data_IF_130183239038
#
_entry.id   IF_130183239038
#
_cell.length_a   1.000
_cell.length_b   1.000
_cell.length_c   1.000
_cell.angle_alpha   90.00
_cell.angle_beta   90.00
_cell.angle_gamma   90.00
#
_symmetry.space_group_name_H-M   'P 1'
#
loop_
_entity.id
_entity.type
_entity.pdbx_description
1 polymer ?
#
# COMPACT_ATOMS: atom_id res chain seq x y z
N UNK A 1 11.13 37.28 -19.23
CA UNK A 1 10.44 35.50 -19.23
C UNK A 1 8.92 35.57 -19.42
N UNK A 2 8.61 35.11 -20.28
CA UNK A 2 6.66 34.79 -20.65
C UNK A 2 6.82 33.47 -19.73
N UNK A 3 5.66 33.08 -19.11
CA UNK A 3 5.43 31.93 -18.37
C UNK A 3 4.27 31.23 -19.68
N UNK A 4 4.41 30.18 -20.08
CA UNK A 4 3.34 30.11 -20.78
C UNK A 4 2.86 28.19 -20.44
N UNK A 5 2.05 27.76 -21.10
CA UNK A 5 1.29 26.50 -20.52
C UNK A 5 2.30 25.07 -21.10
N UNK A 6 3.83 25.91 -21.35
CA UNK A 6 4.87 24.68 -22.38
C UNK A 6 5.61 24.70 -20.76
N UNK A 7 5.74 25.64 -19.68
CA UNK A 7 7.04 26.66 -18.79
C UNK A 7 7.10 28.02 -18.80
N UNK A 8 8.41 28.42 -18.31
CA UNK A 8 9.42 29.41 -18.55
C UNK A 8 9.97 28.98 -19.54
N UNK A 9 9.55 30.18 -20.68
CA UNK A 9 10.60 30.50 -21.95
C UNK A 9 11.28 31.72 -21.54
N UNK A 10 12.29 31.84 -22.39
CA UNK A 10 13.23 33.04 -22.44
C UNK A 10 13.87 32.44 -23.78
N UNK A 11 13.15 34.14 -24.43
CA UNK A 11 14.00 34.15 -26.04
C UNK A 11 14.93 35.36 -26.29
N UNK A 12 16.04 35.45 -26.12
CA UNK A 12 16.85 36.66 -26.70
C UNK A 12 18.07 36.45 -25.67
N UNK A 13 19.42 37.56 -26.35
CA UNK A 13 20.34 37.65 -26.14
C UNK A 13 20.79 38.25 -24.25
N UNK A 14 20.85 36.94 -23.45
CA UNK A 14 20.80 37.04 -22.23
C UNK A 14 19.64 36.06 -21.11
N UNK A 15 19.13 35.72 -21.90
CA UNK A 15 18.55 34.41 -21.55
C UNK A 15 19.29 33.16 -20.74
N UNK A 16 19.13 32.96 -19.47
CA UNK A 16 19.54 31.89 -18.85
C UNK A 16 19.06 30.51 -19.66
N UNK A 17 20.42 29.36 -19.66
CA UNK A 17 20.15 28.73 -20.60
C UNK A 17 19.80 27.64 -19.38
N UNK A 18 18.53 27.17 -19.93
CA UNK A 18 17.79 26.13 -18.94
C UNK A 18 18.41 25.07 -18.73
N UNK A 19 19.56 24.56 -19.34
CA UNK A 19 20.20 23.55 -19.05
C UNK A 19 21.07 23.89 -17.55
N UNK A 20 21.16 24.78 -17.21
CA UNK A 20 22.19 25.40 -15.67
C UNK A 20 21.35 25.74 -14.88
N UNK A 21 19.96 25.36 -14.94
CA UNK A 21 18.99 25.31 -14.01
C UNK A 21 18.63 24.31 -13.05
N UNK A 22 19.58 24.11 -11.86
CA UNK A 22 19.42 23.01 -10.93
C UNK A 22 18.15 22.80 -10.28
N UNK A 23 17.17 21.56 -10.20
CA UNK A 23 15.79 21.61 -10.00
C UNK A 23 16.39 21.16 -8.52
N UNK A 24 15.83 21.61 -7.60
CA UNK A 24 15.66 21.69 -5.98
C UNK A 24 13.86 21.24 -6.02
N UNK A 25 14.36 20.07 -4.89
CA UNK A 25 12.76 19.37 -4.52
C UNK A 25 12.90 18.94 -3.02
N UNK A 26 12.30 18.69 -2.74
CA UNK A 26 12.15 18.54 -1.05
C UNK A 26 11.10 17.42 -0.98
N UNK A 27 11.60 16.37 -0.48
CA UNK A 27 10.60 15.37 0.19
C UNK A 27 10.92 14.85 1.68
N UNK A 28 9.61 14.72 2.23
CA UNK A 28 9.22 14.73 3.78
C UNK A 28 8.73 13.68 4.03
N UNK A 29 8.26 12.92 5.15
CA UNK A 29 7.72 11.91 5.38
C UNK A 29 8.49 10.43 5.99
N UNK A 30 7.64 9.61 5.89
CA UNK A 30 8.03 8.38 5.98
C UNK A 30 9.37 8.13 5.83
N UNK A 31 10.41 7.67 7.03
CA UNK A 31 11.71 7.19 7.07
C UNK A 31 12.18 5.88 6.16
N UNK A 32 11.09 4.89 6.77
CA UNK A 32 11.15 3.88 5.29
C UNK A 32 11.10 4.18 3.98
N UNK A 33 10.52 5.03 3.76
CA UNK A 33 10.63 4.80 2.50
C UNK A 33 11.50 6.15 1.71
N UNK A 34 12.19 7.13 2.98
CA UNK A 34 13.10 7.80 2.47
C UNK A 34 14.24 7.20 2.46
N UNK A 35 14.97 6.53 3.49
CA UNK A 35 16.18 6.05 3.62
C UNK A 35 16.37 4.83 2.97
N UNK A 36 15.54 4.32 2.12
CA UNK A 36 16.04 2.88 1.20
C UNK A 36 15.02 2.97 0.58
N UNK A 37 13.51 3.09 -0.01
CA UNK A 37 13.16 3.13 -1.22
C UNK A 37 13.42 4.31 -2.32
N UNK A 38 13.30 5.48 -1.84
CA UNK A 38 13.22 6.25 -2.49
C UNK A 38 14.28 6.54 -3.46
N UNK A 39 16.01 6.55 -2.45
CA UNK A 39 17.05 6.58 -2.84
C UNK A 39 17.69 5.42 -4.42
N UNK A 40 17.04 4.10 -4.13
CA UNK A 40 17.36 3.18 -4.95
C UNK A 40 16.55 2.98 -6.03
N UNK A 41 15.40 4.26 -5.83
CA UNK A 41 14.51 4.46 -7.27
C UNK A 41 15.20 5.55 -8.05
N UNK A 42 15.61 6.25 -7.47
CA UNK A 42 16.62 7.52 -7.80
C UNK A 42 18.01 7.02 -8.85
N UNK A 43 18.82 6.40 -7.77
CA UNK A 43 19.86 5.93 -8.18
C UNK A 43 19.98 5.36 -9.65
N UNK A 44 18.53 4.25 -9.59
CA UNK A 44 18.02 3.58 -10.79
C UNK A 44 17.47 4.67 -11.81
N UNK A 45 16.99 5.68 -11.94
CA UNK A 45 16.38 6.70 -12.49
C UNK A 45 17.60 7.46 -13.37
N UNK A 46 18.42 7.90 -12.27
CA UNK A 46 19.66 8.04 -12.82
C UNK A 46 20.48 7.37 -13.61
N UNK A 47 20.97 6.29 -13.63
CA UNK A 47 21.41 5.45 -14.43
C UNK A 47 20.82 5.35 -15.72
N UNK A 48 19.58 5.05 -15.85
CA UNK A 48 19.21 5.45 -17.06
C UNK A 48 19.03 6.26 -18.04
N UNK A 49 19.19 7.75 -16.77
CA UNK A 49 18.70 8.81 -17.64
C UNK A 49 20.41 9.52 -18.04
N UNK A 50 21.62 9.13 -17.60
CA UNK A 50 22.97 9.34 -17.72
C UNK A 50 23.26 10.74 -16.71
N UNK A 51 22.64 10.10 -15.24
CA UNK A 51 23.14 10.81 -14.12
C UNK A 51 23.84 10.06 -13.17
N UNK A 52 24.66 10.42 -12.89
CA UNK A 52 25.81 9.81 -11.61
C UNK A 52 24.80 10.60 -10.45
N UNK A 53 24.91 9.94 -9.37
CA UNK A 53 24.18 10.45 -7.94
C UNK A 53 25.50 10.52 -7.02
N UNK A 54 25.58 11.46 -6.52
CA UNK A 54 26.15 11.66 -5.03
C UNK A 54 25.04 11.77 -3.79
N UNK A 55 26.01 11.68 -2.75
CA UNK A 55 25.14 11.83 -1.72
C UNK A 55 25.58 12.71 -0.11
N UNK A 56 24.73 13.56 0.18
CA UNK A 56 25.13 14.72 1.17
C UNK A 56 24.31 13.99 2.22
N UNK A 57 25.21 14.46 3.43
CA UNK A 57 24.55 13.81 4.59
C UNK A 57 24.47 15.26 5.45
N UNK A 58 23.44 15.04 6.10
CA UNK A 58 22.89 16.61 7.08
C UNK A 58 22.12 15.75 8.10
N UNK A 59 21.94 16.42 8.91
CA UNK A 59 21.43 16.47 10.57
C UNK A 59 20.19 15.69 10.78
N UNK A 60 20.23 15.11 11.64
CA UNK A 60 18.75 14.52 12.21
C UNK A 60 17.76 14.24 10.85
N UNK A 61 18.07 12.74 10.35
CA UNK A 61 17.14 11.82 9.06
C UNK A 61 17.84 13.01 8.26
N UNK A 62 18.24 14.34 7.73
CA UNK A 62 18.06 14.84 6.44
C UNK A 62 19.36 14.38 5.82
N UNK A 63 19.30 14.45 4.53
CA UNK A 63 20.28 14.39 3.70
C UNK A 63 19.97 15.00 2.00
N UNK A 64 20.40 14.99 1.64
CA UNK A 64 20.50 15.13 -0.59
C UNK A 64 21.02 14.04 -1.31
N UNK A 65 20.30 14.20 -2.66
CA UNK A 65 20.47 13.18 -3.40
C UNK A 65 21.13 13.98 -4.84
N UNK A 66 22.28 14.27 -4.94
CA UNK A 66 22.84 15.44 -6.20
C UNK A 66 22.60 14.18 -7.41
N UNK A 67 22.02 15.08 -8.20
CA UNK A 67 22.66 14.33 -9.75
C UNK A 67 22.95 15.15 -11.03
N UNK A 68 24.13 14.68 -11.04
CA UNK A 68 24.95 15.61 -11.91
C UNK A 68 24.77 14.36 -13.63
N UNK A 69 24.99 15.10 -14.83
CA UNK A 69 25.08 14.64 -15.58
C UNK A 69 26.37 14.11 -15.89
N UNK A 70 26.61 13.00 -16.83
CA UNK A 70 27.88 12.31 -16.92
C UNK A 70 28.23 12.84 -18.30
N UNK A 71 27.88 13.33 -19.14
CA UNK A 71 28.47 14.22 -20.17
C UNK A 71 29.53 15.34 -19.81
N UNK A 72 28.79 16.49 -18.93
CA UNK A 72 29.60 17.64 -18.71
C UNK A 72 30.38 17.69 -17.35
N UNK A 73 29.25 17.14 -15.70
CA UNK A 73 29.75 16.79 -14.87
C UNK A 73 28.55 18.15 -14.27
N UNK A 74 27.77 18.91 -15.28
CA UNK A 74 26.85 19.66 -13.98
C UNK A 74 25.85 19.35 -13.13
N UNK A 75 25.82 19.73 -12.14
CA UNK A 75 24.52 19.21 -11.41
C UNK A 75 22.86 19.83 -11.98
N UNK A 76 22.55 18.92 -12.11
CA UNK A 76 21.10 19.04 -13.12
C UNK A 76 19.82 19.07 -11.87
N UNK A 77 20.04 18.37 -11.18
CA UNK A 77 18.97 18.44 -9.72
C UNK A 77 19.74 17.87 -8.24
N UNK A 78 19.12 18.41 -7.63
CA UNK A 78 19.11 18.53 -5.80
C UNK A 78 17.81 17.99 -5.23
N UNK A 79 17.86 16.28 -4.54
CA UNK A 79 16.52 15.95 -4.00
C UNK A 79 16.73 16.18 -2.52
N UNK A 80 16.50 17.10 -1.83
CA UNK A 80 16.48 17.16 -0.22
C UNK A 80 15.41 16.07 0.35
N UNK A 81 16.02 15.76 1.28
CA UNK A 81 15.02 14.55 2.14
C UNK A 81 15.18 14.76 3.55
N UNK A 82 14.00 15.15 3.86
CA UNK A 82 13.50 15.02 5.44
C UNK A 82 12.87 13.63 5.97
N UNK A 83 13.92 12.27 5.94
CA UNK A 83 13.07 11.48 6.76
C UNK A 83 12.70 11.19 8.22
N UNK A 84 11.52 11.39 7.85
CA UNK A 84 10.52 11.46 9.85
C UNK A 84 9.30 10.24 9.51
N UNK A 85 8.63 10.90 9.80
CA UNK A 85 7.32 10.26 9.79
C UNK A 85 6.30 11.05 8.70
N UNK A 86 4.91 9.84 8.61
CA UNK A 86 3.68 11.00 8.07
C UNK A 86 2.89 12.20 8.19
N UNK A 87 2.93 12.16 9.50
CA UNK A 87 2.47 13.36 10.13
C UNK A 87 3.40 14.89 9.82
N UNK A 88 4.27 14.75 10.46
CA UNK A 88 5.30 15.33 9.88
C UNK A 88 5.37 16.04 8.54
N UNK A 89 5.41 14.90 7.46
CA UNK A 89 5.74 15.26 6.08
C UNK A 89 4.31 16.07 5.81
N UNK A 90 3.27 15.66 6.34
CA UNK A 90 2.15 16.55 5.68
C UNK A 90 2.21 17.91 6.33
N UNK A 91 2.82 17.83 7.74
CA UNK A 91 3.18 19.30 8.35
C UNK A 91 3.92 20.04 7.58
N UNK A 92 4.71 19.57 7.07
CA UNK A 92 6.01 20.33 6.05
C UNK A 92 5.26 20.73 4.34
N UNK A 93 4.68 19.66 4.05
CA UNK A 93 3.68 20.13 3.12
C UNK A 93 3.15 21.80 3.15
N UNK A 94 2.08 21.62 4.16
CA UNK A 94 1.51 22.59 4.20
C UNK A 94 2.83 23.86 5.02
N UNK A 95 3.43 23.61 5.59
CA UNK A 95 4.32 25.21 6.29
C UNK A 95 5.26 25.36 4.60
N UNK A 96 4.92 24.69 3.82
CA UNK A 96 5.51 25.01 2.07
C UNK A 96 7.39 24.50 2.45
N UNK A 97 7.62 23.66 3.12
CA UNK A 97 8.97 22.82 3.32
C UNK A 97 9.20 21.65 2.72
N UNK A 98 8.35 21.06 2.30
CA UNK A 98 8.53 19.89 1.43
C UNK A 98 7.03 20.14 0.13
N UNK A 99 7.86 19.43 -1.09
CA UNK A 99 7.31 19.84 -2.49
C UNK A 99 6.63 18.15 -2.86
N UNK A 100 6.99 16.93 -2.13
CA UNK A 100 6.36 15.81 -2.17
C UNK A 100 6.46 15.00 -0.60
N UNK A 101 5.60 14.42 -0.15
CA UNK A 101 5.05 13.89 1.13
C UNK A 101 5.21 12.57 0.86
N UNK A 102 5.75 11.73 1.61
CA UNK A 102 6.77 10.36 1.57
C UNK A 102 5.19 10.15 2.61
N UNK A 103 4.13 9.48 2.54
CA UNK A 103 3.17 8.16 3.11
C UNK A 103 3.10 6.98 3.43
N UNK A 104 2.61 6.76 4.62
CA UNK A 104 2.14 5.49 4.91
C UNK A 104 0.75 4.73 4.92
N UNK A 105 0.15 6.11 4.78
CA UNK A 105 -1.29 6.04 4.99
C UNK A 105 -2.02 7.28 4.19
N UNK A 106 -3.00 7.07 3.73
CA UNK A 106 -3.94 7.69 3.09
C UNK A 106 -3.67 9.59 4.06
N UNK A 107 -4.16 10.40 2.80
CA UNK A 107 -4.27 11.52 3.61
C UNK A 107 -5.86 11.50 4.37
N UNK A 108 -5.56 12.25 5.46
CA UNK A 108 -6.69 12.48 6.70
C UNK A 108 -7.75 13.63 6.45
N UNK A 109 -9.01 13.49 6.78
CA UNK A 109 -9.94 14.43 6.43
C UNK A 109 -9.06 15.76 6.51
N UNK A 110 -8.84 16.21 8.06
CA UNK A 110 -7.99 17.68 7.75
C UNK A 110 -7.27 17.50 7.45
N UNK A 111 -5.98 16.99 6.99
CA UNK A 111 -5.02 17.20 6.15
C UNK A 111 -5.56 17.81 4.61
N UNK A 112 -6.78 17.03 4.82
CA UNK A 112 -7.22 17.38 2.70
C UNK A 112 -7.50 19.22 3.44
N UNK A 113 -8.32 19.17 3.93
CA UNK A 113 -9.01 20.22 4.72
C UNK A 113 -7.86 21.59 4.63
N UNK A 114 -7.30 21.56 5.12
CA UNK A 114 -5.60 22.48 5.64
C UNK A 114 -4.81 22.81 4.05
N UNK A 115 -4.72 21.61 3.23
CA UNK A 115 -4.57 21.81 1.91
C UNK A 115 -5.11 22.45 0.81
N UNK A 116 -6.19 22.11 0.48
CA UNK A 116 -7.37 23.55 0.34
C UNK A 116 -7.09 24.52 0.58
N UNK A 117 -7.53 25.11 2.00
CA UNK A 117 -7.44 26.29 2.53
C UNK A 117 -5.76 26.98 2.18
N UNK A 118 -4.73 26.18 2.44
CA UNK A 118 -3.25 26.33 2.12
C UNK A 118 -2.78 26.68 0.78
N UNK A 119 -4.27 26.79 -0.31
CA UNK A 119 -4.10 26.47 -2.17
C UNK A 119 -2.95 25.44 -2.38
N UNK A 120 -3.18 24.32 -1.67
CA UNK A 120 -2.19 23.02 -2.15
C UNK A 120 -3.08 22.15 -3.08
N UNK A 121 -4.64 22.61 -3.02
CA UNK A 121 -5.36 21.95 -3.83
C UNK A 121 -6.10 20.89 -3.08
N UNK A 122 -6.56 19.79 -4.02
CA UNK A 122 -7.11 18.21 -3.31
C UNK A 122 -6.30 17.38 -3.39
N UNK A 123 -5.53 16.87 -2.35
CA UNK A 123 -4.58 16.00 -2.32
C UNK A 123 -5.01 14.36 -3.10
N UNK A 124 -6.82 14.48 -2.80
CA UNK A 124 -7.23 12.95 -3.16
C UNK A 124 -7.82 13.18 -4.90
N UNK A 125 -7.26 14.04 -5.55
CA UNK A 125 -7.45 14.91 -7.14
C UNK A 125 -6.75 13.65 -7.88
N UNK A 126 -6.99 13.71 -9.30
CA UNK A 126 -6.35 12.90 -9.89
C UNK A 126 -5.00 13.05 -10.14
N UNK A 127 -3.97 12.32 -10.05
CA UNK A 127 -2.41 12.96 -10.45
C UNK A 127 -1.91 13.63 -9.10
N UNK A 128 -2.76 13.69 -7.74
CA UNK A 128 -2.22 14.09 -6.37
C UNK A 128 -1.37 13.00 -5.48
N UNK A 129 -2.15 11.67 -5.81
CA UNK A 129 -1.28 11.09 -4.93
C UNK A 129 -0.61 10.22 -5.93
N UNK A 130 0.33 8.97 -5.26
CA UNK A 130 0.84 7.39 -6.42
C UNK A 130 1.19 6.92 -4.92
N UNK A 131 0.74 5.48 -5.52
CA UNK A 131 1.33 4.62 -4.81
C UNK A 131 2.94 4.03 -5.56
N UNK A 132 3.79 3.85 -4.68
CA UNK A 132 5.06 3.60 -5.20
C UNK A 132 5.06 2.08 -5.21
N UNK A 133 4.50 1.54 -3.87
CA UNK A 133 4.76 0.04 -3.40
C UNK A 133 4.04 0.05 -2.19
N UNK A 134 4.37 -1.49 -1.84
CA UNK A 134 3.15 -2.12 -0.95
C UNK A 134 4.34 -2.31 0.11
N UNK A 135 3.88 -2.10 1.46
CA UNK A 135 4.60 -2.83 2.68
C UNK A 135 3.68 -3.19 3.38
N UNK A 136 3.89 -4.19 4.26
CA UNK A 136 3.08 -4.59 5.75
C UNK A 136 3.46 -4.24 7.06
N UNK A 137 2.47 -3.48 8.09
CA UNK A 137 2.29 -4.15 9.53
C UNK A 137 2.32 -5.08 10.00
N UNK A 138 3.65 -5.93 10.41
CA UNK A 138 3.73 -7.15 10.60
C UNK A 138 4.21 -7.78 12.26
N UNK A 139 3.06 -8.23 12.87
CA UNK A 139 3.76 -8.95 14.32
C UNK A 139 4.06 -9.54 13.79
N UNK A 140 5.65 -9.70 15.07
CA UNK A 140 6.82 -10.61 14.78
C UNK A 140 7.29 -11.57 16.35
N UNK A 141 7.79 -12.03 16.50
CA UNK A 141 8.25 -13.32 17.28
C UNK A 141 9.29 -13.63 17.36
N UNK A 142 9.96 -14.39 18.49
CA UNK A 142 11.31 -15.30 18.41
C UNK A 142 10.61 -16.07 17.66
N UNK A 143 11.75 -16.69 16.93
CA UNK A 143 11.49 -18.56 15.82
C UNK A 143 11.11 -19.56 16.86
N UNK A 144 11.92 -18.97 18.36
CA UNK A 144 11.27 -20.47 19.20
C UNK A 144 9.84 -19.87 19.71
N UNK A 145 9.47 -19.14 20.09
CA UNK A 145 7.96 -18.86 20.28
C UNK A 145 7.62 -19.73 19.99
N UNK A 146 6.24 -20.70 20.49
CA UNK A 146 5.18 -21.32 20.15
C UNK A 146 4.22 -20.92 19.64
N UNK A 147 3.74 -19.31 19.62
CA UNK A 147 2.63 -18.72 19.32
C UNK A 147 2.37 -18.46 17.69
N UNK A 148 1.61 -19.11 16.80
CA UNK A 148 2.09 -18.61 15.62
C UNK A 148 0.93 -17.82 14.96
N UNK A 149 -0.43 -17.76 15.97
CA UNK A 149 -1.33 -16.89 14.96
C UNK A 149 -2.06 -15.83 16.00
N UNK A 150 -2.11 -14.97 15.76
CA UNK A 150 -2.89 -13.95 16.84
C UNK A 150 -4.55 -13.20 16.20
N UNK A 151 -5.15 -12.85 16.52
CA UNK A 151 -6.26 -12.27 15.84
C UNK A 151 -5.85 -10.46 15.86
N UNK A 152 -6.22 -9.54 15.03
CA UNK A 152 -6.03 -8.18 15.42
C UNK A 152 -6.37 -7.28 16.62
N UNK A 153 -8.25 -8.13 17.06
CA UNK A 153 -8.39 -7.84 18.19
C UNK A 153 -7.81 -8.03 19.07
N UNK A 154 -6.98 -9.48 18.83
CA UNK A 154 -6.23 -10.15 20.16
C UNK A 154 -4.73 -9.17 20.39
N UNK A 155 -4.51 -8.77 19.29
CA UNK A 155 -3.53 -8.37 19.01
C UNK A 155 -3.66 -6.58 19.33
N UNK A 156 -4.63 -5.97 19.42
CA UNK A 156 -4.65 -4.70 20.13
C UNK A 156 -5.08 -5.06 21.37
N UNK A 157 -5.19 -5.76 22.35
CA UNK A 157 -5.44 -6.29 23.22
C UNK A 157 -4.12 -6.34 23.83
N UNK A 158 -3.21 -6.98 23.50
CA UNK A 158 -2.01 -7.37 23.66
C UNK A 158 -1.08 -5.91 23.52
N UNK A 159 -1.23 -5.08 22.99
CA UNK A 159 -0.54 -3.85 22.57
C UNK A 159 -1.41 -2.89 23.19
N UNK A 160 -2.71 -2.91 24.12
CA UNK A 160 -2.91 -1.90 24.91
C UNK A 160 -2.22 -2.14 26.57
N UNK A 161 -2.22 -3.48 26.38
CA UNK A 161 -2.03 -4.10 27.78
C UNK A 161 -3.15 -4.96 28.50
N UNK A 162 -4.21 -5.06 28.05
CA UNK A 162 -5.16 -5.66 28.81
C UNK A 162 -4.90 -7.30 28.49
N UNK A 163 -4.30 -7.84 27.70
CA UNK A 163 -3.57 -9.36 27.78
C UNK A 163 -2.20 -9.09 28.00
N UNK A 164 -1.57 -9.19 28.86
CA UNK A 164 -0.02 -8.88 29.30
C UNK A 164 0.32 -10.74 29.61
N UNK A 165 0.19 -12.07 29.56
CA UNK A 165 0.33 -13.09 29.57
C UNK A 165 0.26 -13.97 28.37
N UNK A 166 1.21 -14.14 27.87
CA UNK A 166 1.74 -15.45 26.51
C UNK A 166 0.32 -17.20 26.55
N UNK A 167 0.25 -17.26 28.37
CA UNK A 167 -0.85 -18.23 28.50
C UNK A 167 -2.20 -17.95 27.61
N UNK A 168 -2.63 -16.86 27.69
CA UNK A 168 -4.04 -16.14 27.19
C UNK A 168 -3.89 -16.44 25.83
N UNK A 169 -2.47 -16.36 25.17
CA UNK A 169 -2.63 -17.06 23.66
C UNK A 169 -2.29 -18.12 23.42
N UNK A 170 -2.15 -19.62 24.29
CA UNK A 170 -1.80 -20.37 24.17
C UNK A 170 -0.05 -20.71 24.48
N UNK A 171 0.17 -19.82 24.75
CA UNK A 171 1.44 -19.98 24.93
C UNK A 171 1.75 -20.14 26.23
N UNK A 172 3.71 -20.36 26.93
CA UNK A 172 3.35 -20.20 28.54
C UNK A 172 2.90 -19.23 29.29
N UNK A 173 3.44 -19.85 30.56
CA UNK A 173 2.88 -18.83 31.31
C UNK A 173 4.36 -18.10 31.79
N UNK A 174 3.93 -16.75 31.20
CA UNK A 174 5.18 -15.63 31.18
C UNK A 174 4.69 -14.68 30.77
N UNK A 175 5.22 -13.42 31.19
CA UNK A 175 4.80 -11.65 30.66
C UNK A 175 5.22 -11.98 29.41
N UNK A 176 4.45 -10.81 28.13
CA UNK A 176 4.49 -10.42 26.60
C UNK A 176 5.57 -9.31 26.76
N UNK A 177 6.82 -9.23 26.58
CA UNK A 177 7.24 -7.83 26.31
C UNK A 177 7.13 -7.10 25.07
N UNK A 178 6.76 -5.99 25.08
CA UNK A 178 6.01 -5.02 23.87
C UNK A 178 7.69 -4.65 23.18
N UNK A 179 7.62 -4.71 22.29
CA UNK A 179 8.82 -3.52 21.19
C UNK A 179 7.78 -3.48 19.88
N UNK A 180 8.78 -1.42 20.05
CA UNK A 180 7.80 -0.94 19.22
C UNK A 180 9.28 -0.32 18.53
N UNK A 181 9.31 0.60 17.52
CA UNK A 181 9.93 1.44 16.66
C UNK A 181 9.98 2.71 17.68
N UNK A 182 9.93 4.17 17.44
CA UNK A 182 10.26 4.96 18.21
C UNK A 182 8.98 5.34 18.00
N UNK A 183 8.26 5.95 18.94
CA UNK A 183 6.94 6.94 18.67
C UNK A 183 6.51 7.71 17.47
N UNK A 184 7.32 8.42 17.33
CA UNK A 184 6.78 9.14 15.85
C UNK A 184 6.93 8.44 14.93
N UNK A 185 7.55 6.71 14.65
CA UNK A 185 8.13 6.30 13.45
C UNK A 185 6.26 5.94 12.68
N UNK A 186 6.42 5.88 11.26
CA UNK A 186 5.28 5.74 10.72
C UNK A 186 4.79 4.36 10.82
N UNK A 187 5.63 3.26 11.67
CA UNK A 187 5.22 1.94 11.57
C UNK A 187 4.27 2.06 13.39
N UNK A 188 4.57 2.62 14.34
CA UNK A 188 3.67 3.13 15.61
C UNK A 188 2.64 4.39 15.54
N UNK A 189 2.62 4.85 14.56
CA UNK A 189 1.43 5.22 13.84
C UNK A 189 0.63 4.33 12.80
N UNK A 190 1.49 2.80 12.56
CA UNK A 190 0.14 2.34 11.35
C UNK A 190 -0.26 1.51 12.77
N UNK A 191 0.20 0.89 13.37
CA UNK A 191 -0.50 0.02 14.71
C UNK A 191 -1.67 0.81 15.70
N UNK A 192 -0.99 2.18 15.92
CA UNK A 192 -2.33 3.02 16.11
C UNK A 192 -3.38 2.90 15.64
N UNK A 193 -3.26 3.49 13.94
CA UNK A 193 -4.14 3.48 13.09
C UNK A 193 -5.06 2.42 13.01
N UNK A 194 -4.32 1.32 12.59
CA UNK A 194 -4.67 0.52 11.73
C UNK A 194 -5.62 -0.98 12.80
N UNK A 195 -4.77 -0.81 14.10
CA UNK A 195 -5.07 -1.62 15.13
C UNK A 195 -5.53 -1.48 16.61
N UNK A 196 -5.22 -0.74 17.39
CA UNK A 196 -5.81 0.23 18.07
C UNK A 196 -7.33 1.03 18.17
N UNK A 197 -6.74 2.18 17.49
CA UNK A 197 -8.40 2.77 17.16
C UNK A 197 -9.78 2.12 16.50
N UNK A 198 -9.22 0.99 15.67
CA UNK A 198 -10.70 0.45 15.29
C UNK A 198 -11.58 -0.52 16.39
N UNK A 199 -10.38 -0.70 17.39
CA UNK A 199 -10.35 -1.68 18.61
C UNK A 199 -10.86 -0.71 19.69
N UNK A 200 -11.00 0.54 19.42
CA UNK A 200 -11.41 1.89 20.64
C UNK A 200 -10.29 1.63 21.70
N UNK A 201 -9.16 1.15 21.86
CA UNK A 201 -7.72 0.96 22.82
C UNK A 201 -7.22 2.11 22.39
N UNK A 202 -6.43 2.51 23.46
CA UNK A 202 -4.99 2.74 23.42
C UNK A 202 -3.86 2.28 23.36
N UNK A 203 -2.40 2.57 23.06
CA UNK A 203 -1.18 1.72 23.31
C UNK A 203 -0.74 2.17 24.61
N UNK A 204 -0.33 0.94 25.26
CA UNK A 204 0.53 0.70 26.88
C UNK A 204 1.51 1.26 26.61
N UNK A 205 1.72 1.97 27.83
CA UNK A 205 3.00 2.99 28.48
C UNK A 205 4.16 1.73 28.57
N UNK A 206 3.67 0.52 28.75
CA UNK A 206 4.33 -0.80 29.10
C UNK A 206 5.48 -1.43 27.36
N UNK A 207 5.99 -0.05 26.62
CA UNK A 207 6.77 -0.55 25.38
C UNK A 207 8.48 -0.37 25.21
N UNK A 208 8.82 -1.33 25.10
CA UNK A 208 10.30 -1.26 24.60
C UNK A 208 10.38 -0.37 23.35
N UNK A 209 11.02 0.97 23.06
CA UNK A 209 10.76 1.35 22.04
C UNK A 209 12.68 1.16 21.30
N UNK A 210 12.77 0.74 20.11
CA UNK A 210 13.69 1.07 19.06
C UNK A 210 13.89 2.34 18.13
N UNK A 211 15.02 2.95 17.90
CA UNK A 211 15.27 3.41 17.21
C UNK A 211 15.69 3.46 16.04
N UNK A 212 16.24 1.97 15.94
CA UNK A 212 16.73 1.17 14.22
C UNK A 212 15.85 0.06 14.08
N UNK A 213 15.12 -0.23 13.34
CA UNK A 213 14.23 -1.39 12.69
C UNK A 213 15.28 -2.64 12.98
N UNK A 214 16.71 -3.02 12.73
CA UNK A 214 17.11 -4.26 12.76
C UNK A 214 17.31 -4.22 14.24
N UNK A 215 17.66 -3.49 15.17
CA UNK A 215 17.86 -3.51 16.29
C UNK A 215 16.59 -3.99 17.17
N UNK A 216 15.33 -3.74 16.92
CA UNK A 216 13.65 -4.15 17.08
C UNK A 216 13.97 -5.82 16.72
N UNK A 217 14.39 -5.86 15.31
CA UNK A 217 13.84 -7.51 14.80
C UNK A 217 14.93 -7.83 15.78
N UNK A 218 16.14 -7.73 15.86
CA UNK A 218 17.30 -8.39 16.69
C UNK A 218 16.72 -8.76 18.22
N UNK A 219 16.35 -8.03 19.05
CA UNK A 219 15.87 -8.27 20.36
C UNK A 219 14.84 -8.98 20.17
N UNK A 220 13.40 -8.81 19.58
CA UNK A 220 12.67 -9.80 19.30
C UNK A 220 13.10 -11.24 19.00
N UNK A 221 14.19 -11.12 17.74
CA UNK A 221 14.37 -12.63 17.93
C UNK A 221 15.39 -13.69 18.69
N UNK A 222 15.57 -12.80 19.51
CA UNK A 222 16.32 -12.96 20.95
C UNK A 222 15.78 -13.57 22.01
N UNK A 223 14.37 -13.23 22.39
CA UNK A 223 13.14 -13.15 23.17
C UNK A 223 12.27 -13.88 23.03
N UNK A 224 12.42 -14.92 23.64
CA UNK A 224 11.18 -15.85 23.40
C UNK A 224 9.77 -15.46 24.05
N UNK A 225 10.08 -14.17 24.48
CA UNK A 225 8.83 -13.66 25.37
C UNK A 225 8.22 -12.20 24.53
N UNK A 226 9.41 -12.03 23.72
CA UNK A 226 8.88 -10.76 23.00
C UNK A 226 7.90 -10.93 21.86
N UNK A 227 7.19 -9.75 21.47
CA UNK A 227 6.19 -9.08 20.68
C UNK A 227 6.44 -8.41 20.43
N UNK A 228 6.82 -7.88 18.91
CA UNK A 228 7.25 -7.11 17.92
C UNK A 228 6.35 -6.67 16.96
N UNK A 229 6.63 -4.86 16.55
CA UNK A 229 5.59 -4.72 15.16
C UNK A 229 6.74 -4.03 14.45
N UNK A 230 7.02 -5.08 13.56
CA UNK A 230 7.82 -4.05 12.31
C UNK A 230 7.28 -4.29 10.92
N UNK A 231 7.97 -3.83 9.61
CA UNK A 231 7.82 -3.75 8.35
C UNK A 231 7.84 -5.42 7.70
N UNK A 232 7.01 -5.68 7.29
CA UNK A 232 7.36 -6.88 6.64
C UNK A 232 9.01 -6.94 5.56
N UNK A 233 9.51 -5.44 5.12
CA UNK A 233 10.67 -5.67 4.29
C UNK A 233 11.62 -5.45 5.58
N UNK A 234 11.61 -5.78 7.29
CA UNK A 234 12.76 -4.99 7.44
C UNK A 234 11.93 -6.14 8.58
N UNK A 235 11.65 -7.38 8.71
CA UNK A 235 11.49 -8.73 9.84
C UNK A 235 12.55 -8.98 10.22
N UNK A 236 13.81 -9.46 9.72
CA UNK A 236 15.15 -9.59 10.05
C UNK A 236 15.44 -11.58 10.20
N UNK A 237 15.60 -11.95 11.41
CA UNK A 237 15.36 -13.23 11.87
C UNK A 237 14.19 -13.41 12.52
N UNK A 238 13.39 -13.33 12.59
CA UNK A 238 11.93 -13.08 13.71
C UNK A 238 10.64 -14.44 12.64
N UNK A 239 10.20 -14.46 13.17
CA UNK A 239 8.89 -15.24 12.86
C UNK A 239 7.65 -14.09 12.73
N UNK A 240 7.35 -13.96 11.68
CA UNK A 240 5.53 -13.20 11.33
C UNK A 240 4.42 -14.34 11.98
N UNK A 241 3.92 -13.67 12.54
CA UNK A 241 2.41 -14.20 13.25
C UNK A 241 2.01 -14.18 12.16
N UNK A 242 0.51 -15.23 11.44
CA UNK A 242 -0.15 -15.09 11.08
C UNK A 242 -1.38 -14.84 11.87
N UNK A 243 -2.16 -13.57 10.34
CA UNK A 243 -3.15 -12.67 11.20
C UNK A 243 -4.55 -13.97 11.01
N UNK A 244 -5.27 -14.26 11.82
CA UNK A 244 -6.83 -15.29 11.91
C UNK A 244 -7.39 -14.34 12.61
N UNK A 245 -8.62 -15.30 12.61
CA UNK A 245 -9.29 -15.19 13.48
C UNK A 245 -10.51 -16.23 14.38
N UNK A 246 -11.56 -16.34 14.78
CA UNK A 246 -12.17 -17.80 15.12
C UNK A 246 -12.79 -18.60 13.97
N UNK A 247 -13.26 -17.76 13.16
CA UNK A 247 -13.47 -18.17 11.71
C UNK A 247 -13.01 -19.45 10.94
N UNK A 248 -11.48 -19.75 11.35
CA UNK A 248 -10.67 -20.24 10.97
C UNK A 248 -10.14 -19.73 9.73
N UNK A 249 -9.70 -18.35 9.72
CA UNK A 249 -9.14 -17.92 8.55
C UNK A 249 -7.72 -17.60 9.49
N UNK A 250 -6.40 -17.78 8.10
CA UNK A 250 -5.49 -18.01 8.50
C UNK A 250 -4.52 -16.55 7.47
N UNK A 251 -4.20 -15.21 7.69
CA UNK A 251 -3.36 -14.12 6.61
C UNK A 251 -2.46 -14.13 6.96
N UNK A 252 -1.42 -15.16 6.06
CA UNK A 252 0.01 -15.02 6.26
C UNK A 252 0.42 -13.32 5.48
N UNK A 253 1.43 -12.86 6.24
CA UNK A 253 2.46 -11.67 5.53
C UNK A 253 2.64 -12.04 4.37
N UNK A 254 2.36 -12.71 3.12
CA UNK A 254 3.59 -13.09 2.01
C UNK A 254 3.01 -12.00 1.04
N UNK A 255 3.80 -12.03 0.07
CA UNK A 255 3.93 -11.07 -0.55
C UNK A 255 2.76 -11.14 -1.84
N UNK A 256 2.23 -11.99 -2.18
CA UNK A 256 0.99 -12.16 -2.88
C UNK A 256 -0.50 -11.59 -2.64
N UNK A 257 -0.29 -11.95 -0.41
CA UNK A 257 -1.59 -11.61 -0.12
C UNK A 257 -1.41 -9.90 0.42
N UNK A 258 -0.15 -9.71 0.79
CA UNK A 258 0.27 -8.22 0.67
C UNK A 258 -0.19 -7.37 -0.90
N UNK A 259 -0.01 -8.11 -1.93
CA UNK A 259 -0.11 -7.77 -2.96
C UNK A 259 -2.01 -7.18 -3.67
N UNK A 260 -2.25 -8.35 -3.20
CA UNK A 260 -4.23 -8.31 -3.56
C UNK A 260 -4.66 -7.29 -2.16
N UNK A 261 -3.76 -7.15 -1.20
CA UNK A 261 -4.68 -6.51 -0.12
C UNK A 261 -5.28 -7.47 0.90
N UNK A 262 -5.03 -8.59 0.89
CA UNK A 262 -5.80 -9.82 1.51
C UNK A 262 -5.22 -9.83 2.63
N UNK A 263 -3.90 -9.27 2.88
CA UNK A 263 -3.17 -9.18 4.01
C UNK A 263 -3.59 -7.79 4.86
N UNK A 264 -4.51 -7.95 6.28
CA UNK A 264 -5.25 -6.67 6.44
C UNK A 264 -4.26 -5.41 6.73
N UNK A 265 -3.16 -5.53 7.45
CA UNK A 265 -2.12 -4.65 8.07
C UNK A 265 -1.37 -4.70 6.86
N UNK A 266 -2.12 -4.52 5.37
CA UNK A 266 -1.08 -3.80 4.48
C UNK A 266 -0.77 -1.91 4.52
N UNK A 267 0.25 -1.68 3.67
CA UNK A 267 0.87 -0.20 4.13
C UNK A 267 1.43 0.31 3.08
N UNK A 268 0.36 0.45 2.06
CA UNK A 268 0.67 1.38 0.81
C UNK A 268 1.38 2.45 1.17
N UNK A 269 2.38 2.90 0.25
CA UNK A 269 3.29 3.94 0.37
C UNK A 269 2.97 4.90 -0.58
N UNK A 270 2.84 5.83 -0.34
CA UNK A 270 2.14 6.76 -0.95
C UNK A 270 3.33 8.12 -1.24
N UNK A 271 3.21 8.94 -2.41
CA UNK A 271 3.73 10.13 -2.82
C UNK A 271 2.70 11.15 -3.08
N UNK A 272 2.42 12.43 -2.29
CA UNK A 272 1.61 13.00 -2.18
C UNK A 272 1.92 14.16 -2.90
N UNK A 273 1.45 14.88 -3.77
CA UNK A 273 1.82 16.68 -3.61
C UNK A 273 1.06 17.27 -4.64
N UNK A 274 1.38 18.83 -4.25
CA UNK A 274 0.51 19.81 -4.49
C UNK A 274 0.01 20.13 -5.78
N UNK A 275 -1.19 21.13 -6.30
CA UNK A 275 -1.65 21.33 -7.35
C UNK A 275 -0.37 22.55 -8.06
N UNK A 276 0.66 22.31 -7.52
CA UNK A 276 1.82 23.32 -8.53
C UNK A 276 2.69 22.22 -9.66
N UNK A 277 3.32 23.19 -10.61
CA UNK A 277 4.23 22.04 -11.71
C UNK A 277 5.06 21.97 -10.99
N UNK A 278 5.67 20.66 -10.56
CA UNK A 278 7.09 19.60 -10.71
C UNK A 278 7.85 20.38 -11.36
N UNK A 279 9.02 20.80 -11.23
CA UNK A 279 10.39 20.49 -12.10
C UNK A 279 9.92 19.04 -13.11
N UNK A 280 10.55 19.09 -14.58
CA UNK A 280 10.64 18.24 -15.84
C UNK A 280 11.61 16.96 -15.18
N UNK A 281 12.54 17.43 -14.29
CA UNK A 281 13.58 15.97 -13.89
C UNK A 281 12.31 15.48 -13.11
N UNK A 282 11.51 15.68 -11.98
CA UNK A 282 10.77 15.07 -10.78
C UNK A 282 9.65 14.81 -11.62
N UNK A 283 9.25 14.77 -12.51
CA UNK A 283 7.94 14.96 -13.15
C UNK A 283 8.01 12.85 -14.20
N UNK A 284 9.79 13.01 -15.02
CA UNK A 284 10.53 12.11 -15.75
C UNK A 284 10.46 11.03 -14.25
N UNK A 285 11.25 11.62 -13.38
CA UNK A 285 11.43 10.31 -12.23
C UNK A 285 10.32 9.96 -11.83
N UNK A 286 9.03 10.51 -11.86
CA UNK A 286 7.73 10.20 -11.46
C UNK A 286 7.19 9.23 -12.64
N UNK A 287 7.28 9.79 -13.84
CA UNK A 287 7.12 8.84 -14.90
C UNK A 287 7.82 7.35 -15.00
N UNK A 288 9.10 7.59 -14.46
CA UNK A 288 9.77 6.03 -14.37
C UNK A 288 9.43 5.18 -13.53
N UNK A 289 8.71 5.86 -12.31
CA UNK A 289 8.31 4.90 -11.17
C UNK A 289 7.22 3.94 -11.34
N UNK A 290 6.52 4.28 -12.23
CA UNK A 290 5.84 3.62 -13.12
C UNK A 290 5.58 2.45 -13.96
N UNK A 291 7.06 2.60 -14.20
CA UNK A 291 7.66 1.22 -15.62
C UNK A 291 8.20 0.00 -14.84
N UNK A 292 8.22 -1.43 -15.49
CA UNK A 292 8.80 -2.20 -15.29
C UNK A 292 10.04 -2.04 -14.61
N UNK A 293 11.01 -1.28 -14.86
CA UNK A 293 12.66 -1.03 -14.05
C UNK A 293 11.94 -0.63 -12.73
N UNK A 294 11.62 -0.26 -12.10
CA UNK A 294 11.16 0.83 -11.29
C UNK A 294 10.59 -0.68 -10.12
N UNK A 295 9.64 -1.13 -10.81
CA UNK A 295 8.76 -2.36 -10.17
C UNK A 295 9.98 -3.51 -9.53
N UNK A 296 11.37 -3.34 -10.41
CA UNK A 296 11.96 -4.31 -10.45
C UNK A 296 13.16 -3.60 -8.92
N UNK A 297 13.28 -2.84 -9.33
CA UNK A 297 14.13 -2.12 -7.84
C UNK A 297 13.31 -2.06 -6.89
N UNK A 298 11.65 -1.76 -6.65
CA UNK A 298 10.95 -1.90 -5.38
C UNK A 298 11.08 -3.25 -5.16
N UNK A 299 11.27 -4.38 -5.49
CA UNK A 299 11.48 -5.76 -5.34
C UNK A 299 12.76 -5.95 -4.79
N UNK A 300 13.51 -5.03 -5.28
CA UNK A 300 15.37 -5.49 -4.98
C UNK A 300 15.25 -4.68 -3.46
N UNK A 301 14.11 -4.11 -3.39
CA UNK A 301 14.41 -2.54 -1.85
C UNK A 301 13.76 -3.88 -0.85
N UNK A 302 13.56 -4.93 -1.34
CA UNK A 302 12.69 -5.51 0.04
C UNK A 302 11.25 -5.42 0.12
N UNK A 303 10.15 -4.59 -0.86
CA UNK A 303 9.29 -3.79 -0.91
C UNK A 303 8.40 -4.82 -2.05
N UNK A 304 7.00 -4.80 -1.93
CA UNK A 304 6.12 -5.61 -2.90
C UNK A 304 5.97 -4.37 -3.85
N UNK A 305 5.88 -4.88 -4.96
CA UNK A 305 5.97 -4.24 -6.16
C UNK A 305 4.09 -3.98 -6.50
N UNK A 306 3.76 -3.57 -7.70
CA UNK A 306 2.58 -3.67 -7.79
C UNK A 306 2.34 -3.96 -9.67
N UNK A 307 3.10 -4.64 -9.71
CA UNK A 307 2.57 -5.17 -11.23
C UNK A 307 2.27 -6.28 -11.19
N UNK A 308 0.79 -6.63 -12.04
CA UNK A 308 -0.24 -7.64 -12.20
C UNK A 308 0.66 -9.00 -12.07
N UNK A 309 0.00 -9.45 -11.32
CA UNK A 309 0.46 -10.89 -11.64
C UNK A 309 -1.33 -12.30 -10.96
N UNK A 310 -0.77 -13.34 -12.30
CA UNK A 310 -1.95 -14.59 -12.51
C UNK A 310 -1.53 -15.02 -11.37
N UNK A 311 -2.58 -15.20 -10.53
CA UNK A 311 -2.80 -16.37 -9.47
C UNK A 311 -3.45 -17.55 -9.64
N UNK A 312 -3.00 -18.74 -10.43
CA UNK A 312 -3.69 -20.32 -10.79
C UNK A 312 -4.50 -20.56 -9.48
N UNK A 313 -5.55 -21.12 -10.50
CA UNK A 313 -7.01 -21.61 -8.98
C UNK A 313 -6.41 -22.87 -8.33
N UNK A 314 -5.31 -23.37 -8.32
CA UNK A 314 -4.70 -24.59 -7.80
C UNK A 314 -4.40 -23.83 -6.27
N UNK A 315 -4.19 -22.66 -6.50
CA UNK A 315 -3.28 -21.73 -5.48
C UNK A 315 -4.86 -21.11 -4.57
N UNK A 316 -6.02 -20.68 -5.07
CA UNK A 316 -7.13 -20.97 -4.37
C UNK A 316 -8.23 -21.44 -3.60
N UNK A 317 -7.61 -23.45 -3.71
CA UNK A 317 -8.41 -24.16 -3.12
C UNK A 317 -8.26 -24.03 -1.22
N UNK A 318 -8.19 -23.61 -0.66
CA UNK A 318 -8.57 -23.03 0.56
C UNK A 318 -9.59 -22.09 0.56
N UNK A 319 -9.54 -21.18 -0.50
CA UNK A 319 -10.72 -20.19 -0.05
C UNK A 319 -11.43 -20.60 -0.99
N UNK A 320 -11.94 -21.38 -1.97
CA UNK A 320 -12.73 -22.44 -1.83
C UNK A 320 -13.14 -23.42 -0.84
N UNK A 321 -12.91 -23.71 -0.32
CA UNK A 321 -12.84 -24.74 1.03
C UNK A 321 -13.29 -24.03 2.09
N UNK A 322 -13.12 -23.09 2.08
CA UNK A 322 -13.52 -21.92 3.51
C UNK A 322 -14.69 -21.27 3.06
N UNK A 323 -14.82 -20.96 1.82
CA UNK A 323 -16.51 -20.52 1.07
C UNK A 323 -17.66 -22.03 1.49
N UNK A 324 -17.33 -22.83 1.23
CA UNK A 324 -18.10 -23.98 1.40
C UNK A 324 -17.86 -24.24 2.77
N UNK A 325 -17.16 -24.35 3.77
CA UNK A 325 -17.02 -24.24 5.50
C UNK A 325 -17.71 -23.30 5.87
N UNK A 326 -17.74 -21.66 5.39
CA UNK A 326 -18.22 -21.04 6.35
C UNK A 326 -19.63 -20.50 5.37
N UNK A 327 -20.09 -20.86 4.80
CA UNK A 327 -21.53 -21.14 3.95
C UNK A 327 -22.83 -21.28 4.77
N UNK A 328 -22.97 -19.92 5.42
CA UNK A 328 -24.60 -20.02 6.12
C UNK A 328 -26.07 -20.26 5.25
N UNK A 329 -27.35 -19.95 5.84
CA UNK A 329 -28.16 -20.25 4.98
C UNK A 329 -28.70 -19.50 4.26
N UNK A 330 -28.08 -17.94 4.07
CA UNK A 330 -27.85 -16.89 2.94
C UNK A 330 -27.01 -17.13 1.95
N UNK A 331 -26.15 -18.20 2.01
CA UNK A 331 -25.53 -18.62 0.29
C UNK A 331 -26.18 -19.82 -0.01
N UNK A 332 -26.76 -20.21 -0.55
CA UNK A 332 -27.51 -21.72 -1.20
C UNK A 332 -26.31 -22.48 -2.23
N UNK A 333 -26.49 -23.51 -2.41
CA UNK A 333 -25.43 -24.48 -2.86
C UNK A 333 -25.37 -24.10 -4.17
N UNK A 334 -26.72 -23.50 -4.55
CA UNK A 334 -26.47 -23.20 -6.07
C UNK A 334 -25.58 -21.89 -6.59
N UNK A 335 -25.49 -21.24 -5.40
CA UNK A 335 -24.53 -20.25 -5.86
C UNK A 335 -22.86 -20.37 -5.85
N UNK A 336 -22.90 -21.37 -4.70
CA UNK A 336 -21.35 -21.83 -4.38
C UNK A 336 -21.01 -22.33 -5.90
N UNK A 337 -21.91 -23.22 -6.21
CA UNK A 337 -21.61 -24.01 -7.42
C UNK A 337 -21.51 -23.52 -8.79
N UNK A 338 -22.39 -22.19 -9.00
CA UNK A 338 -22.35 -20.79 -9.54
C UNK A 338 -20.84 -20.42 -9.55
N UNK A 339 -20.39 -19.90 -8.48
CA UNK A 339 -19.29 -19.11 -8.35
C UNK A 339 -18.01 -20.18 -8.39
N UNK A 340 -18.17 -21.53 -8.19
CA UNK A 340 -17.04 -22.16 -8.27
C UNK A 340 -16.95 -22.56 -9.83
N UNK A 341 -18.31 -22.80 -10.84
CA UNK A 341 -18.18 -23.11 -12.34
C UNK A 341 -17.36 -21.75 -12.79
N UNK A 342 -18.07 -20.79 -12.47
CA UNK A 342 -17.38 -19.30 -12.96
C UNK A 342 -15.90 -19.10 -12.63
N UNK A 343 -15.29 -19.27 -11.53
CA UNK A 343 -13.30 -19.16 -10.89
C UNK A 343 -12.61 -20.29 -11.27
N UNK A 344 -13.32 -21.12 -11.43
CA UNK A 344 -12.04 -22.18 -11.45
C UNK A 344 -11.96 -22.23 -12.51
N UNK A 345 -11.97 -21.97 -14.21
CA UNK A 345 -11.21 -22.21 -15.27
C UNK A 345 -10.66 -20.65 -15.45
N UNK A 346 -10.61 -19.89 -14.71
CA UNK A 346 -9.39 -18.50 -14.67
C UNK A 346 -8.25 -18.56 -13.38
N UNK A 347 -7.56 -17.91 -13.57
CA UNK A 347 -5.96 -17.42 -12.55
C UNK A 347 -6.83 -15.67 -12.03
N UNK A 348 -6.83 -15.52 -10.57
CA UNK A 348 -6.77 -14.23 -10.08
C UNK A 348 -6.03 -13.61 -10.08
N UNK A 349 -6.03 -12.16 -10.67
CA UNK A 349 -4.91 -11.29 -11.00
C UNK A 349 -4.52 -10.76 -8.87
N UNK A 350 -3.73 -10.33 -9.26
CA UNK A 350 -2.72 -9.82 -7.56
C UNK A 350 -3.98 -8.28 -7.72
N UNK A 351 -4.20 -8.43 -8.47
CA UNK A 351 -4.70 -6.87 -8.02
C UNK A 351 -6.69 -6.71 -7.45
N UNK A 352 -6.79 -5.89 -6.48
CA UNK A 352 -7.69 -6.11 -6.00
C UNK A 352 -8.17 -4.53 -5.77
N UNK A 353 -9.56 -4.28 -5.53
CA UNK A 353 -10.40 -3.14 -5.56
C UNK A 353 -10.71 -3.32 -4.09
N UNK A 354 -10.87 -1.68 -3.40
CA UNK A 354 -11.39 -1.55 -2.15
C UNK A 354 -12.27 -0.25 -1.94
N UNK A 355 -12.65 0.22 -1.08
CA UNK A 355 -14.00 1.01 -1.64
C UNK A 355 -14.03 1.94 0.27
N UNK A 356 -14.21 3.36 -0.42
CA UNK A 356 -14.12 3.98 1.07
C UNK A 356 -15.17 3.55 1.65
N UNK A 357 -15.37 4.12 3.34
CA UNK A 357 -16.30 3.20 4.07
C UNK A 357 -18.01 3.63 3.44
N UNK A 358 -18.98 2.49 3.51
CA UNK A 358 -20.31 2.59 3.32
C UNK A 358 -20.25 4.06 1.58
N UNK A 359 -19.20 3.45 1.14
CA UNK A 359 -19.37 3.83 -0.08
C UNK A 359 -18.84 2.64 -1.87
N UNK A 360 -19.55 3.51 -2.86
CA UNK A 360 -18.76 3.01 -4.00
C UNK A 360 -17.18 3.39 -4.51
N UNK A 361 -17.07 4.42 -3.58
CA UNK A 361 -15.71 5.46 -4.63
C UNK A 361 -15.00 4.59 -4.16
N UNK A 362 -14.05 4.35 -5.13
CA UNK A 362 -12.34 3.64 -4.79
C UNK A 362 -11.61 4.30 -3.59
N UNK A 363 -10.54 4.01 -2.66
CA UNK A 363 -9.79 4.28 -2.13
C UNK A 363 -8.62 4.48 -2.85
N UNK A 364 -7.72 5.26 -1.83
CA UNK A 364 -6.63 5.56 -2.36
C UNK A 364 -5.66 4.55 -3.60
N UNK A 365 -5.66 3.52 -3.02
CA UNK A 365 -4.75 2.29 -3.31
C UNK A 365 -5.40 1.68 -4.43
N UNK A 366 -6.85 1.47 -4.51
CA UNK A 366 -7.78 1.35 -5.70
C UNK A 366 -7.22 1.93 -6.76
N UNK A 367 -7.37 3.24 -6.80
CA UNK A 367 -7.19 4.52 -7.59
C UNK A 367 -6.14 3.90 -8.32
N UNK A 368 -4.71 4.04 -7.63
CA UNK A 368 -3.53 3.39 -8.14
C UNK A 368 -3.69 1.72 -9.13
N UNK A 369 -4.54 1.14 -8.54
CA UNK A 369 -4.61 0.01 -9.41
C UNK A 369 -5.70 -0.17 -10.35
N UNK A 370 -6.63 1.09 -10.27
CA UNK A 370 -6.93 1.18 -11.66
C UNK A 370 -5.99 1.83 -12.83
N UNK A 371 -5.46 2.39 -12.13
CA UNK A 371 -3.89 3.25 -13.44
C UNK A 371 -3.15 2.01 -13.76
N UNK A 372 -2.77 1.03 -13.12
CA UNK A 372 -1.77 -0.09 -13.30
C UNK A 372 -2.67 -1.08 -14.15
N UNK A 373 -3.51 -1.38 -14.09
CA UNK A 373 -4.24 -2.30 -14.81
C UNK A 373 -4.77 -1.52 -16.14
N UNK A 374 -5.05 -0.41 -16.34
CA UNK A 374 -4.91 0.60 -17.35
C UNK A 374 -4.29 0.09 -18.29
N UNK A 375 -3.27 0.40 -17.61
CA UNK A 375 -1.71 0.65 -18.57
C UNK A 375 -1.43 -0.86 -19.42
N UNK A 376 -1.55 -1.77 -18.26
CA UNK A 376 -1.30 -3.45 -18.70
C UNK A 376 -2.56 -3.51 -19.84
N UNK A 377 -3.66 -2.67 -20.27
CA UNK A 377 -4.75 -3.13 -21.07
C UNK A 377 -3.92 -2.16 -22.02
N UNK A 378 -3.48 -0.99 -22.13
CA UNK A 378 -3.31 -0.42 -23.38
C UNK A 378 -2.04 -0.91 -23.49
N UNK A 379 -0.72 -1.69 -23.19
CA UNK A 379 0.10 -2.74 -23.62
C UNK A 379 -0.18 -3.68 -24.02
N UNK A 380 -1.61 -4.17 -24.45
CA UNK A 380 -2.13 -5.53 -25.19
C UNK A 380 -2.05 -6.62 -24.20
N UNK A 381 -1.89 -7.17 -22.91
CA UNK A 381 -1.08 -8.30 -21.68
C UNK A 381 -2.10 -8.72 -21.99
N UNK A 382 -3.46 -8.49 -21.66
CA UNK A 382 -4.71 -9.17 -22.18
C UNK A 382 -5.82 -9.44 -23.12
N UNK A 383 -4.92 -9.18 -24.56
CA UNK A 383 -5.50 -8.87 -25.72
C UNK A 383 -6.40 -10.66 -25.80
N UNK A 384 -7.17 -10.73 -26.57
CA UNK A 384 -7.97 -12.19 -26.89
C UNK A 384 -7.90 -12.53 -25.51
N UNK A 385 -8.31 -12.57 -24.68
CA UNK A 385 -8.24 -12.74 -22.69
C UNK A 385 -9.98 -12.13 -22.62
N UNK A 386 -10.51 -12.99 -21.72
CA UNK A 386 -11.61 -12.81 -20.83
C UNK A 386 -10.91 -12.03 -19.42
N UNK A 387 -11.19 -10.67 -19.06
CA UNK A 387 -11.12 -10.51 -17.77
C UNK A 387 -12.55 -10.01 -17.28
N UNK A 388 -12.77 -10.71 -15.85
CA UNK A 388 -13.58 -10.52 -15.24
C UNK A 388 -13.61 -9.92 -14.05
N UNK A 389 -14.27 -8.88 -13.49
CA UNK A 389 -14.17 -8.15 -12.25
C UNK A 389 -15.55 -8.50 -11.56
N UNK A 390 -15.24 -9.21 -10.45
CA UNK A 390 -15.77 -10.07 -9.38
C UNK A 390 -16.16 -9.36 -8.12
N UNK A 391 -17.54 -8.58 -7.82
CA UNK A 391 -17.89 -8.24 -6.51
C UNK A 391 -17.99 -9.04 -5.46
N UNK A 392 -17.14 -8.54 -4.37
CA UNK A 392 -17.87 -9.50 -3.04
C UNK A 392 -18.29 -8.61 -1.76
N UNK A 393 -18.69 -8.54 -0.70
CA UNK A 393 -19.61 -8.26 0.49
C UNK A 393 -19.04 -8.91 1.34
N UNK A 394 -19.09 -8.20 2.37
CA UNK A 394 -19.37 -8.53 4.22
C UNK A 394 -20.62 -9.68 4.28
N UNK A 395 -21.14 -10.06 5.41
CA UNK A 395 -22.59 -11.06 5.36
C UNK A 395 -23.11 -10.05 6.47
N UNK A 396 -23.25 -9.09 6.26
CA UNK A 396 -23.99 -8.15 7.30
C UNK A 396 -25.10 -7.47 6.47
N UNK A 397 -26.39 -8.00 6.64
CA UNK A 397 -27.93 -7.60 5.80
C UNK A 397 -27.98 -9.12 5.15
N UNK A 398 -29.09 -8.58 4.42
CA UNK A 398 -29.51 -9.72 3.76
C UNK A 398 -28.88 -10.01 2.13
N UNK A 399 -28.41 -11.17 1.89
CA UNK A 399 -27.59 -12.03 1.09
C UNK A 399 -27.98 -11.01 -0.72
N UNK A 400 -29.12 -11.35 -1.13
CA UNK A 400 -29.46 -10.12 -1.89
C UNK A 400 -29.44 -9.13 -2.24
N UNK A 401 -29.05 -7.94 -1.15
CA UNK A 401 -28.89 -6.77 -1.11
C UNK A 401 -27.06 -6.81 -1.24
N UNK A 402 -26.61 -7.77 -0.39
CA UNK A 402 -25.19 -7.96 -0.53
C UNK A 402 -24.62 -8.17 -2.13
N UNK A 403 -25.37 -8.83 -2.30
CA UNK A 403 -24.90 -9.60 -3.90
C UNK A 403 -25.00 -7.89 -5.22
N UNK A 404 -26.48 -7.36 -4.96
CA UNK A 404 -26.67 -6.20 -5.36
C UNK A 404 -25.54 -4.98 -5.41
N UNK A 405 -25.08 -4.58 -4.05
CA UNK A 405 -24.02 -3.84 -3.91
C UNK A 405 -22.69 -4.31 -4.53
N UNK A 406 -22.45 -5.96 -4.51
CA UNK A 406 -21.44 -6.05 -4.89
C UNK A 406 -21.24 -6.23 -6.47
N UNK A 407 -22.02 -6.26 -6.89
CA UNK A 407 -22.17 -6.10 -8.59
C UNK A 407 -21.74 -4.59 -8.76
N UNK A 408 -22.77 -3.49 -8.50
CA UNK A 408 -22.42 -2.23 -8.31
C UNK A 408 -21.26 -1.54 -8.14
N UNK A 409 -20.29 -2.09 -7.75
CA UNK A 409 -19.00 -2.01 -7.03
C UNK A 409 -18.03 -2.64 -8.09
N UNK A 410 -17.99 -3.80 -8.77
CA UNK A 410 -17.77 -4.23 -10.14
C UNK A 410 -17.85 -3.36 -10.75
N UNK A 411 -19.22 -3.35 -11.60
CA UNK A 411 -19.36 -2.50 -12.37
C UNK A 411 -18.75 -1.34 -12.26
N UNK A 412 -18.52 -0.43 -11.09
CA UNK A 412 -17.63 0.77 -11.21
C UNK A 412 -15.95 0.54 -10.99
N UNK A 413 -15.53 -0.42 -11.02
CA UNK A 413 -14.12 -0.54 -11.33
C UNK A 413 -14.25 -1.05 -12.43
N UNK A 414 -14.92 -1.67 -13.58
CA UNK A 414 -15.48 -1.87 -14.69
C UNK A 414 -15.03 -0.14 -15.78
N UNK A 415 -15.75 0.39 -15.29
CA UNK A 415 -16.46 1.61 -15.84
C UNK A 415 -14.98 2.49 -15.58
N UNK A 416 -14.54 2.70 -14.38
CA UNK A 416 -13.06 3.18 -14.14
C UNK A 416 -11.94 2.85 -14.73
N UNK A 417 -11.89 1.68 -14.51
CA UNK A 417 -10.10 1.21 -15.94
C UNK A 417 -10.48 1.28 -17.28
N UNK A 418 -11.77 1.14 -17.19
CA UNK A 418 -12.18 1.11 -19.00
C UNK A 418 -11.87 2.60 -19.59
N UNK A 419 -12.31 3.70 -18.31
CA UNK A 419 -11.88 4.98 -18.42
C UNK A 419 -10.64 5.38 -18.29
N UNK A 420 -9.86 4.68 -17.89
CA UNK A 420 -8.53 5.13 -17.98
C UNK A 420 -7.55 4.62 -18.72
N UNK A 421 -8.03 3.66 -19.27
CA UNK A 421 -7.22 2.97 -20.50
C UNK A 421 -7.60 3.56 -21.98
N UNK A 422 -7.15 4.75 -22.00
CA UNK A 422 -7.93 5.70 -23.14
C UNK A 422 -7.15 4.99 -24.55
N UNK A 423 -5.96 4.53 -24.79
CA UNK A 423 -5.08 3.78 -25.62
C UNK A 423 -5.60 2.74 -25.81
N UNK A 424 -6.07 1.85 -25.34
CA UNK A 424 -6.76 0.08 -25.04
C UNK A 424 -7.53 0.39 -26.53
N UNK A 425 -7.32 -0.59 -27.39
CA UNK A 425 -8.75 -1.52 -27.88
C UNK A 425 -9.38 -2.55 -27.19
N UNK A 426 -10.11 -1.84 -26.45
CA UNK A 426 -11.49 -2.82 -25.32
C UNK A 426 -12.16 -3.62 -26.31
N UNK A 427 -11.71 -3.69 -27.54
CA UNK A 427 -13.11 -4.45 -28.14
C UNK A 427 -12.35 -5.55 -28.62
N UNK A 428 -11.10 -5.99 -28.26
CA UNK A 428 -9.75 -6.64 -27.93
C UNK A 428 -9.95 -8.08 -27.14
N UNK A 429 -10.76 -7.24 -26.08
CA UNK A 429 -10.53 -7.86 -24.40
C UNK A 429 -12.13 -8.22 -24.44
N UNK A 430 -12.27 -9.50 -23.60
CA UNK A 430 -13.59 -9.81 -23.07
C UNK A 430 -13.87 -9.43 -21.71
N UNK A 431 -14.46 -7.66 -21.47
CA UNK A 431 -14.48 -7.99 -20.11
C UNK A 431 -16.41 -8.14 -19.82
N UNK A 432 -16.29 -8.33 -18.53
CA UNK A 432 -17.14 -9.25 -17.89
C UNK A 432 -17.20 -8.29 -16.59
N UNK A 433 -18.54 -8.54 -16.17
CA UNK A 433 -18.79 -8.17 -14.36
C UNK A 433 -19.23 -9.27 -13.97
N UNK A 434 -19.26 -9.98 -12.96
CA UNK A 434 -20.26 -10.98 -12.05
C UNK A 434 -20.17 -10.12 -10.36
N UNK A 435 -21.21 -10.59 -9.68
CA UNK A 435 -20.96 -10.85 -8.22
C UNK A 435 -21.59 -11.64 -7.51
N UNK A 436 -20.94 -12.49 -6.06
CA UNK A 436 -21.34 -13.38 -5.86
C UNK A 436 -21.84 -13.37 -4.16
N UNK A 437 -21.39 -11.80 -3.78
CA UNK A 437 -22.04 -11.38 -2.29
C UNK A 437 -20.91 -11.56 -1.26
N UNK A 438 -21.33 -12.14 -0.40
CA UNK A 438 -21.05 -12.89 0.73
C UNK A 438 -19.94 -14.39 0.67
N UNK A 439 -20.34 -14.57 -0.71
CA UNK A 439 -19.74 -16.16 -1.11
C UNK A 439 -18.63 -16.46 -0.52
N UNK A 440 -17.95 -15.83 -1.01
CA UNK A 440 -15.91 -16.34 -0.55
C UNK A 440 -15.59 -14.89 0.18
N UNK A 441 -16.18 -14.95 1.60
CA UNK A 441 -14.93 -14.30 2.49
C UNK A 441 -13.49 -14.80 2.59
N UNK A 442 -12.76 -13.68 2.80
CA UNK A 442 -11.17 -13.97 3.08
C UNK A 442 -11.23 -13.39 4.72
N UNK A 443 -12.00 -12.74 5.76
CA UNK A 443 -11.47 -12.73 6.82
C UNK A 443 -12.20 -12.70 7.52
N UNK A 444 -12.90 -12.50 9.17
CA UNK A 444 -13.75 -13.17 10.09
C UNK A 444 -14.71 -11.63 10.24
N UNK A 445 -16.26 -11.89 9.73
CA UNK A 445 -17.07 -10.70 9.47
C UNK A 445 -17.53 -10.38 11.43
N UNK A 446 -16.98 -10.88 12.33
CA UNK A 446 -16.82 -10.25 13.52
C UNK A 446 -16.21 -8.82 13.64
N UNK A 447 -15.54 -8.31 13.00
CA UNK A 447 -15.07 -7.08 13.30
C UNK A 447 -15.09 -6.01 12.02
N UNK A 448 -15.21 -4.80 12.61
CA UNK A 448 -15.49 -4.30 10.83
C UNK A 448 -14.74 -4.06 10.14
N UNK A 449 -13.12 -4.37 10.45
CA UNK A 449 -11.78 -4.49 9.86
C UNK A 449 -11.88 -5.78 9.03
N UNK A 450 -12.47 -7.14 8.80
CA UNK A 450 -13.02 -8.35 8.66
C UNK A 450 -14.46 -8.03 7.61
N UNK A 451 -15.22 -7.40 8.06
CA UNK A 451 -15.79 -6.99 7.01
C UNK A 451 -15.64 -5.95 5.44
N UNK A 452 -14.35 -4.96 6.20
CA UNK A 452 -13.82 -4.17 5.28
C UNK A 452 -12.72 -5.05 4.09
N UNK A 453 -12.41 -6.19 4.80
CA UNK A 453 -11.70 -6.95 3.81
C UNK A 453 -12.65 -7.77 2.95
N UNK A 454 -13.78 -8.18 3.13
CA UNK A 454 -14.58 -9.15 2.61
C UNK A 454 -15.25 -8.24 1.46
N UNK A 455 -15.36 -6.69 1.75
CA UNK A 455 -16.03 -5.82 0.68
C UNK A 455 -14.80 -5.52 -0.18
N UNK A 456 -14.62 -6.16 -1.04
CA UNK A 456 -14.03 -6.05 -2.44
C UNK A 456 -14.46 -6.12 -4.01
N UNK A 457 -13.81 -6.29 -4.86
CA UNK A 457 -13.55 -6.32 -6.46
C UNK A 457 -12.59 -6.73 -6.29
N UNK A 458 -12.35 -8.42 -7.05
CA UNK A 458 -11.06 -9.24 -7.73
C UNK A 458 -11.13 -9.14 -8.90
N UNK A 459 -10.15 -9.42 -9.65
CA UNK A 459 -9.77 -9.29 -10.80
C UNK A 459 -9.85 -10.91 -11.51
N UNK A 460 -10.42 -11.60 -12.12
CA UNK A 460 -9.81 -12.98 -12.83
C UNK A 460 -9.77 -12.99 -14.18
N UNK A 461 -9.14 -13.43 -14.53
CA UNK A 461 -8.21 -13.45 -15.74
C UNK A 461 -8.43 -14.37 -17.10
N UNK A 462 -8.98 -15.17 -18.18
CA UNK A 462 -8.69 -16.48 -18.50
C UNK A 462 -8.51 -16.41 -20.27
#
# INVERSE_FOLDING_TARGET
LTVDSSGVSCAGPGCPNLADFVAEVRFSGSATMGAVLMPALIEAFAARQGYTVSREEGDSGRFALLLSREDDGKLAARFDFRASNTNEGFADLLADEADVVMALREVRREERINAREAGLGDLTGANRSRVLALDAVVPVVAPSNPVRQISPLTLARVFSGEIKNWQRLGGPDAPIELHLPTADSGLSQAIVDQVLTPAGLELSADVTRHAMPDALAEAVARDVFALGITSYAEQGETEVLTLGGNCGFALDAARRMIKTEDYPLTAPMFLYFPARRLPLITREFLAFTRGPSAQIVIRRAGFVDQTPEEIPVEEQGNRFANAIITAGAETPLEELQRMTATLVPMARLTTSFRFEAGSIRLDAQSRSNVQQLARALEQGQYDARRLMFVGFSDGEGAARANREIALRRAEAVQRAVSAAAVTANLSRIDLRVDAFGEAMPIACDDSEWGRQANRRVEVWVR
#
